data_IF_774170449394
#
_entry.id   IF_774170449394
#
_cell.length_a   1.000
_cell.length_b   1.000
_cell.length_c   1.000
_cell.angle_alpha   90.00
_cell.angle_beta   90.00
_cell.angle_gamma   90.00
#
_symmetry.space_group_name_H-M   'P 1'
#
loop_
_entity.id
_entity.type
_entity.pdbx_description
1 polymer ?
#
# COMPACT_ATOMS: atom_id res chain seq x y z
N UNK A 1 31.73 17.68 29.95
CA UNK A 1 32.06 17.13 28.88
C UNK A 1 30.94 15.77 28.88
N UNK A 2 29.84 15.88 28.03
CA UNK A 2 28.70 14.87 27.75
C UNK A 2 28.96 14.65 26.23
N UNK A 3 29.75 13.06 25.60
CA UNK A 3 30.12 12.67 24.85
C UNK A 3 28.82 11.83 24.68
N UNK A 4 27.90 12.70 23.42
CA UNK A 4 27.41 11.97 23.03
C UNK A 4 27.48 10.47 21.64
N UNK A 5 27.28 9.63 21.72
CA UNK A 5 26.68 8.37 21.17
C UNK A 5 25.93 8.35 19.97
N UNK A 6 26.68 8.53 18.82
CA UNK A 6 25.67 8.67 17.78
C UNK A 6 25.43 6.94 16.58
N UNK A 7 24.15 7.14 16.88
CA UNK A 7 24.47 5.38 15.93
C UNK A 7 24.40 5.43 14.34
N UNK A 8 25.64 4.67 14.19
CA UNK A 8 25.68 4.36 12.52
C UNK A 8 25.02 3.97 12.05
N UNK A 9 24.11 5.01 10.90
CA UNK A 9 23.60 4.34 9.62
C UNK A 9 23.86 3.36 9.02
N UNK A 10 22.82 2.17 8.46
CA UNK A 10 23.28 1.30 7.66
C UNK A 10 23.49 1.41 6.61
N UNK A 11 24.92 1.20 6.31
CA UNK A 11 25.28 1.30 4.37
C UNK A 11 24.84 0.22 3.91
N UNK A 12 23.82 0.23 3.11
CA UNK A 12 23.12 -0.94 2.37
C UNK A 12 24.68 -0.87 0.98
N UNK A 13 24.85 -2.56 1.13
CA UNK A 13 26.18 -2.92 0.29
C UNK A 13 25.54 -3.67 -0.73
N UNK A 14 24.89 -2.75 -1.53
CA UNK A 14 24.67 -3.77 -3.18
C UNK A 14 23.73 -3.46 -3.91
N UNK A 15 24.14 -1.72 -4.27
CA UNK A 15 24.00 -0.94 -5.46
C UNK A 15 25.50 -0.57 -6.56
N UNK A 16 26.07 -1.01 -5.65
CA UNK A 16 27.54 -1.01 -6.76
C UNK A 16 27.99 -1.96 -7.87
N UNK A 17 28.13 -3.13 -7.42
CA UNK A 17 28.12 -3.97 -8.12
C UNK A 17 27.66 -4.20 -9.36
N UNK A 18 26.29 -4.06 -9.78
CA UNK A 18 25.64 -3.56 -10.19
C UNK A 18 25.83 -3.29 -11.68
N UNK A 19 26.15 -1.76 -11.23
CA UNK A 19 26.65 -1.01 -12.23
C UNK A 19 27.67 -1.14 -12.44
N UNK A 20 28.59 -1.64 -12.06
CA UNK A 20 30.51 -2.49 -12.64
C UNK A 20 29.57 -3.54 -13.37
N UNK A 21 28.45 -4.17 -13.13
CA UNK A 21 28.51 -5.43 -13.91
C UNK A 21 27.98 -5.07 -15.17
N UNK A 22 27.44 -3.73 -14.96
CA UNK A 22 26.63 -2.90 -16.43
C UNK A 22 27.40 -2.46 -17.43
N UNK A 23 28.35 -1.31 -16.76
CA UNK A 23 29.57 -0.95 -17.75
C UNK A 23 30.61 -2.21 -18.18
N UNK A 24 30.58 -3.03 -17.49
CA UNK A 24 31.25 -4.48 -17.97
C UNK A 24 30.70 -4.56 -19.41
N UNK A 25 29.10 -5.09 -19.86
CA UNK A 25 28.48 -5.59 -20.92
C UNK A 25 28.52 -4.63 -21.40
N UNK A 26 28.66 -3.46 -22.00
CA UNK A 26 28.78 -2.16 -22.33
C UNK A 26 29.90 -2.15 -23.06
N UNK A 27 30.69 -2.62 -22.11
CA UNK A 27 32.47 -1.93 -22.98
C UNK A 27 32.59 -3.40 -23.35
N UNK A 28 32.25 -4.42 -23.14
CA UNK A 28 32.73 -5.67 -23.89
C UNK A 28 32.32 -6.10 -25.73
N UNK A 29 31.40 -4.77 -26.12
CA UNK A 29 30.77 -4.62 -27.31
C UNK A 29 32.23 -3.74 -28.29
N UNK A 30 33.34 -3.40 -27.78
CA UNK A 30 33.86 -2.03 -28.23
C UNK A 30 35.65 -2.22 -28.30
N UNK A 31 35.82 -3.40 -28.18
CA UNK A 31 37.37 -3.99 -28.32
C UNK A 31 37.81 -4.69 -29.88
N UNK A 32 38.99 -4.00 -30.55
CA UNK A 32 39.67 -3.98 -31.07
C UNK A 32 39.08 -3.51 -32.99
N UNK A 33 39.62 -2.29 -32.56
CA UNK A 33 40.48 -1.71 -33.94
C UNK A 33 42.00 -1.29 -33.34
N UNK A 34 42.74 -2.69 -33.72
CA UNK A 34 44.09 -2.58 -33.92
C UNK A 34 44.39 -3.18 -34.83
N UNK A 35 45.39 -2.66 -36.22
CA UNK A 35 45.81 -3.22 -37.16
C UNK A 35 46.49 -4.38 -37.12
N UNK A 36 46.27 -5.48 -38.16
CA UNK A 36 47.20 -5.99 -38.80
C UNK A 36 46.14 -7.08 -40.17
N UNK A 37 47.16 -6.65 -41.24
CA UNK A 37 46.51 -7.54 -42.36
C UNK A 37 47.22 -8.80 -42.03
N UNK A 38 45.91 -10.01 -41.45
CA UNK A 38 46.24 -11.35 -41.79
C UNK A 38 45.43 -11.95 -42.66
N UNK A 39 45.61 -12.70 -43.23
CA UNK A 39 44.49 -13.47 -43.96
C UNK A 39 43.31 -13.79 -43.25
N UNK A 40 42.56 -13.97 -43.74
CA UNK A 40 40.84 -14.16 -43.95
C UNK A 40 41.20 -15.61 -43.74
N UNK A 41 40.68 -16.30 -42.56
CA UNK A 41 40.23 -17.71 -42.57
C UNK A 41 38.78 -17.50 -42.38
N UNK A 42 37.73 -17.77 -43.35
CA UNK A 42 36.56 -17.36 -43.34
C UNK A 42 36.19 -17.99 -41.62
N UNK A 43 35.85 -17.20 -40.78
CA UNK A 43 35.36 -18.22 -39.71
C UNK A 43 34.07 -19.00 -39.95
N UNK A 44 34.64 -19.95 -39.42
CA UNK A 44 33.56 -21.26 -39.10
C UNK A 44 32.77 -20.68 -37.63
N UNK A 45 31.42 -20.46 -37.75
CA UNK A 45 30.86 -19.59 -36.77
C UNK A 45 30.31 -21.05 -36.32
N UNK A 46 31.00 -21.59 -35.31
CA UNK A 46 30.28 -23.09 -34.62
C UNK A 46 28.80 -22.90 -34.65
N UNK A 47 28.06 -23.59 -34.98
CA UNK A 47 26.96 -24.14 -34.62
C UNK A 47 26.46 -24.18 -33.47
N UNK A 48 26.04 -23.11 -31.96
CA UNK A 48 25.69 -23.21 -30.99
C UNK A 48 24.39 -24.37 -31.16
N UNK A 49 24.63 -25.52 -30.49
CA UNK A 49 24.04 -26.49 -30.52
C UNK A 49 22.67 -26.02 -30.09
N UNK A 50 21.88 -26.42 -31.66
CA UNK A 50 20.33 -24.77 -31.67
C UNK A 50 19.45 -25.85 -30.45
N UNK A 51 19.42 -27.01 -29.69
CA UNK A 51 18.92 -27.44 -28.49
C UNK A 51 19.37 -26.53 -27.34
N UNK A 52 20.69 -25.95 -27.32
CA UNK A 52 20.89 -25.29 -26.08
C UNK A 52 20.42 -24.10 -26.08
N UNK A 53 20.46 -23.45 -27.51
CA UNK A 53 19.95 -21.83 -27.72
C UNK A 53 18.15 -21.67 -27.32
N UNK A 54 17.77 -22.93 -28.04
CA UNK A 54 16.26 -23.29 -27.89
C UNK A 54 15.71 -23.48 -26.24
N UNK A 55 16.51 -24.11 -25.37
CA UNK A 55 16.43 -24.22 -23.85
C UNK A 55 16.52 -22.67 -23.34
N UNK A 56 17.61 -22.45 -23.29
CA UNK A 56 18.10 -20.62 -23.01
C UNK A 56 16.62 -19.77 -23.75
N UNK A 57 16.31 -20.10 -24.58
CA UNK A 57 15.31 -18.73 -25.44
C UNK A 57 13.71 -18.87 -24.85
N UNK A 58 13.55 -20.81 -24.14
CA UNK A 58 12.39 -21.02 -23.84
C UNK A 58 12.35 -20.69 -22.04
N UNK A 59 13.14 -20.47 -21.19
CA UNK A 59 13.61 -20.44 -20.23
C UNK A 59 13.20 -19.04 -19.80
N UNK A 60 14.27 -18.15 -20.98
CA UNK A 60 14.19 -16.60 -20.88
C UNK A 60 12.56 -16.22 -20.83
N UNK A 61 11.70 -17.03 -22.45
CA UNK A 61 10.51 -16.46 -22.15
C UNK A 61 9.66 -16.80 -21.29
N UNK A 62 9.68 -18.19 -20.11
CA UNK A 62 9.07 -18.38 -19.12
C UNK A 62 9.32 -17.51 -18.11
N UNK A 63 10.61 -16.87 -17.85
CA UNK A 63 10.54 -16.38 -16.76
C UNK A 63 10.55 -14.35 -17.07
N UNK A 64 10.09 -13.95 -18.78
CA UNK A 64 9.58 -12.86 -18.96
C UNK A 64 7.73 -13.13 -18.69
N UNK A 65 7.08 -14.20 -18.76
CA UNK A 65 5.85 -14.35 -18.91
C UNK A 65 5.64 -14.61 -17.22
N UNK A 66 6.40 -14.97 -16.45
CA UNK A 66 6.48 -14.97 -14.75
C UNK A 66 6.13 -13.54 -14.30
N UNK A 67 7.15 -12.91 -14.95
CA UNK A 67 7.53 -11.52 -14.35
C UNK A 67 6.02 -10.92 -14.67
N UNK A 68 5.64 -11.10 -15.76
CA UNK A 68 4.46 -10.41 -16.15
C UNK A 68 3.10 -10.83 -15.35
N UNK A 69 2.99 -11.43 -15.22
CA UNK A 69 2.22 -12.49 -14.15
C UNK A 69 2.00 -11.78 -12.64
N UNK A 70 3.48 -11.72 -12.31
CA UNK A 70 3.55 -10.92 -11.12
C UNK A 70 3.11 -9.67 -10.86
N UNK A 71 3.47 -8.37 -12.29
CA UNK A 71 3.57 -7.13 -12.23
C UNK A 71 1.72 -6.91 -12.60
N UNK A 72 0.93 -7.94 -12.96
CA UNK A 72 -0.54 -8.03 -13.08
C UNK A 72 -1.48 -7.89 -11.90
N UNK A 73 -0.46 -9.19 -10.85
CA UNK A 73 -1.19 -9.28 -9.46
C UNK A 73 -1.31 -7.91 -8.73
N UNK A 74 0.15 -7.75 -8.57
CA UNK A 74 0.27 -6.28 -7.67
C UNK A 74 -0.89 -5.26 -8.18
N UNK A 75 -0.90 -4.48 -9.48
CA UNK A 75 -1.64 -3.52 -9.88
C UNK A 75 -2.84 -4.06 -9.45
N UNK A 76 -3.59 -5.30 -9.66
CA UNK A 76 -4.77 -6.04 -9.52
C UNK A 76 -5.40 -5.31 -7.63
N UNK A 77 -3.93 -6.31 -7.03
CA UNK A 77 -4.46 -5.97 -5.88
C UNK A 77 -4.03 -4.67 -5.05
N UNK A 78 -3.42 -3.60 -5.60
CA UNK A 78 -3.46 -2.47 -5.64
C UNK A 78 -4.86 -1.61 -5.47
N UNK A 79 -5.83 -2.26 -6.46
CA UNK A 79 -6.84 -1.67 -6.66
C UNK A 79 -7.93 -2.00 -5.39
N UNK A 80 -7.75 -3.32 -5.60
CA UNK A 80 -8.71 -3.75 -4.29
C UNK A 80 -8.48 -3.63 -3.26
N UNK A 81 -7.19 -3.68 -2.53
CA UNK A 81 -7.07 -2.61 -1.15
C UNK A 81 -7.23 -1.25 -1.50
N UNK A 82 -8.03 -0.35 -2.47
CA UNK A 82 -8.20 0.80 -2.13
C UNK A 82 -9.94 0.98 -1.94
N UNK A 83 -10.41 0.21 -3.01
CA UNK A 83 -11.67 -0.10 -2.50
C UNK A 83 -12.37 -0.59 -1.19
N UNK A 84 -11.12 -1.59 -0.23
CA UNK A 84 -11.40 -1.83 0.88
C UNK A 84 -10.98 -0.85 2.06
N UNK A 85 -10.18 -0.11 1.86
CA UNK A 85 -10.30 1.00 2.49
C UNK A 85 -11.10 2.32 2.28
N UNK A 86 -11.76 2.80 1.03
CA UNK A 86 -12.49 3.40 0.35
C UNK A 86 -14.16 2.82 1.16
N UNK A 87 -14.02 1.34 1.47
CA UNK A 87 -15.64 1.17 2.38
C UNK A 87 -15.37 0.87 3.59
N UNK A 88 -13.86 0.83 4.87
CA UNK A 88 -13.30 0.93 5.81
C UNK A 88 -13.99 2.11 6.23
N UNK A 89 -13.62 3.47 5.50
CA UNK A 89 -13.73 4.65 5.58
C UNK A 89 -15.19 5.46 5.46
N UNK A 90 -15.87 4.56 4.94
CA UNK A 90 -17.10 4.80 4.96
C UNK A 90 -18.08 4.21 6.08
N UNK A 91 -17.79 2.21 6.43
CA UNK A 91 -18.13 1.72 7.73
C UNK A 91 -17.36 3.19 9.37
N UNK A 92 -16.58 3.31 9.52
CA UNK A 92 -15.92 4.19 9.99
C UNK A 92 -16.81 5.39 10.59
N UNK A 93 -17.08 5.94 9.39
CA UNK A 93 -18.02 7.37 9.39
C UNK A 93 -19.38 6.87 9.67
N UNK A 94 -19.85 5.88 9.35
CA UNK A 94 -21.38 5.23 9.84
C UNK A 94 -21.81 4.93 11.44
N UNK A 95 -20.53 4.43 11.86
CA UNK A 95 -20.14 4.48 13.25
C UNK A 95 -20.10 5.54 13.92
N UNK A 96 -19.87 6.59 13.55
CA UNK A 96 -19.27 7.94 13.94
C UNK A 96 -20.74 8.69 14.14
N UNK A 97 -21.40 8.44 13.14
CA UNK A 97 -23.05 8.95 12.89
C UNK A 97 -23.78 8.10 13.91
N UNK A 98 -23.93 6.62 14.18
CA UNK A 98 -24.53 6.03 14.90
C UNK A 98 -24.28 6.39 16.52
N UNK A 99 -22.85 6.64 16.65
CA UNK A 99 -22.58 6.97 18.11
C UNK A 99 -23.05 8.15 18.86
N UNK A 100 -23.32 9.35 17.42
CA UNK A 100 -23.68 10.58 17.74
C UNK A 100 -24.73 10.83 17.84
N UNK A 101 -25.66 9.87 17.17
CA UNK A 101 -27.64 9.51 17.24
C UNK A 101 -27.60 9.39 18.28
N UNK A 102 -27.09 8.03 18.66
CA UNK A 102 -27.19 7.45 20.38
C UNK A 102 -27.03 8.65 21.78
N UNK A 103 -25.84 9.02 21.09
CA UNK A 103 -25.99 10.72 22.41
C UNK A 103 -26.70 11.54 22.13
N UNK A 104 -27.14 11.64 20.93
CA UNK A 104 -28.29 13.14 20.70
C UNK A 104 -29.71 12.29 21.32
N UNK A 105 -29.86 11.13 21.12
CA UNK A 105 -31.23 10.24 21.95
C UNK A 105 -31.23 10.04 23.29
N UNK A 106 -30.24 9.91 23.58
CA UNK A 106 -29.57 9.52 25.13
C UNK A 106 -30.20 11.28 25.77
N UNK A 107 -29.39 12.42 24.85
CA UNK A 107 -29.86 13.98 25.45
C UNK A 107 -31.36 14.42 25.32
N UNK A 108 -31.74 13.62 24.50
CA UNK A 108 -33.55 13.74 23.99
C UNK A 108 -34.15 13.12 25.10
N UNK A 109 -33.86 11.55 25.99
CA UNK A 109 -34.47 11.05 27.23
C UNK A 109 -34.06 11.67 28.18
N UNK A 110 -32.89 12.65 28.07
CA UNK A 110 -33.05 13.20 29.63
C UNK A 110 -33.89 13.76 30.06
N UNK A 111 -34.18 13.39 31.60
CA UNK A 111 -35.01 14.38 32.02
C UNK A 111 -34.98 15.73 32.39
N UNK A 112 -34.20 15.68 32.63
CA UNK A 112 -33.68 17.82 32.95
C UNK A 112 -34.60 18.21 31.13
N UNK A 113 -34.49 17.70 30.10
CA UNK A 113 -34.35 18.33 28.93
C UNK A 113 -35.94 18.02 28.55
N UNK A 114 -36.46 16.78 29.10
CA UNK A 114 -38.34 16.07 28.64
C UNK A 114 -38.92 17.54 29.74
N UNK A 115 -38.31 17.48 31.16
CA UNK A 115 -38.66 18.74 31.91
C UNK A 115 -38.65 20.36 30.89
N UNK A 116 -37.64 20.52 30.59
CA UNK A 116 -37.65 21.77 29.65
C UNK A 116 -38.60 21.88 28.53
N UNK A 117 -38.72 20.66 27.88
CA UNK A 117 -39.40 20.61 26.66
C UNK A 117 -40.89 20.91 27.34
N UNK A 118 -41.15 19.74 28.50
CA UNK A 118 -42.98 20.05 29.01
C UNK A 118 -43.01 21.36 29.33
N UNK A 119 -42.03 22.82 30.56
CA UNK A 119 -42.10 23.70 30.55
C UNK A 119 -42.15 24.72 29.26
N UNK A 120 -41.68 24.66 28.09
CA UNK A 120 -41.12 25.68 27.58
C UNK A 120 -41.82 25.65 26.30
N UNK A 121 -42.40 24.69 26.02
CA UNK A 121 -43.04 23.77 24.47
C UNK A 121 -44.40 23.48 25.04
N UNK A 122 -44.35 23.14 25.93
CA UNK A 122 -46.40 22.17 26.00
C UNK A 122 -46.52 23.53 27.29
N UNK A 123 -46.23 23.93 28.11
CA UNK A 123 -46.84 24.45 29.37
C UNK A 123 -47.13 23.95 30.67
N UNK A 124 -46.35 23.08 30.02
CA UNK A 124 -46.57 21.83 31.50
C UNK A 124 -45.82 22.09 32.71
N UNK A 125 -45.52 22.80 33.78
CA UNK A 125 -45.49 23.16 35.00
C UNK A 125 -44.98 21.69 36.06
N UNK A 126 -44.22 21.47 36.90
CA UNK A 126 -43.80 20.38 37.38
C UNK A 126 -44.84 20.89 38.45
N UNK A 127 -45.39 19.77 38.82
CA UNK A 127 -46.60 20.14 40.23
C UNK A 127 -45.64 20.24 41.15
N UNK A 128 -47.00 21.22 42.50
CA UNK A 128 -46.54 21.37 43.68
C UNK A 128 -46.24 19.81 44.21
N UNK A 129 -45.82 19.80 45.54
CA UNK A 129 -45.98 18.82 46.33
C UNK A 129 -47.25 18.60 47.06
N UNK A 130 -48.17 19.54 46.67
CA UNK A 130 -49.64 19.28 47.45
C UNK A 130 -50.49 18.48 46.29
N UNK A 131 -50.24 18.44 45.14
CA UNK A 131 -50.33 17.95 44.06
C UNK A 131 -49.92 16.65 43.55
N UNK A 132 -48.83 16.04 44.00
CA UNK A 132 -48.35 14.93 44.08
C UNK A 132 -49.19 13.88 44.63
N UNK A 133 -49.90 13.08 44.32
CA UNK A 133 -50.71 11.93 44.72
C UNK A 133 -50.00 10.52 44.96
N UNK A 134 -49.67 9.94 46.01
CA UNK A 134 -49.03 8.41 45.37
C UNK A 134 -49.88 7.45 46.29
N UNK A 135 -49.97 7.14 45.02
CA UNK A 135 -50.97 5.60 45.13
C UNK A 135 -49.98 4.23 45.91
N UNK A 136 -50.87 3.96 46.86
CA UNK A 136 -50.52 2.86 47.72
C UNK A 136 -50.17 1.52 46.89
#
# INVERSE_FOLDING_TARGET
MKNGHQPDAPTSPSKGWFRRLWESIRNSGSSENGLSHRRRSPGIVEPLSINRVTVLALFAMAALFEALVLVSLDIRQKNVQKEILQEIQRNQNLQILENNLDIELAGLESPERIAEIARNHLGLAMPNHQQIQVLP
#
